data_IF_295991380685
#
_entry.id   IF_295991380685
#
_cell.length_a   1.000
_cell.length_b   1.000
_cell.length_c   1.000
_cell.angle_alpha   90.00
_cell.angle_beta   90.00
_cell.angle_gamma   90.00
#
_symmetry.space_group_name_H-M   'P 1'
#
loop_
_entity.id
_entity.type
_entity.pdbx_description
1 polymer ?
#
# COMPACT_ATOMS: atom_id res chain seq x y z
N UNK A 1 17.30 -4.81 -4.13
CA UNK A 1 17.74 -3.60 -3.60
C UNK A 1 18.25 -2.35 -4.77
N UNK A 2 18.48 -1.78 -4.75
CA UNK A 2 19.28 -0.54 -5.72
C UNK A 2 20.66 -0.70 -5.82
N UNK A 3 21.21 -1.40 -6.94
CA UNK A 3 22.52 -1.15 -7.32
C UNK A 3 23.09 0.11 -7.40
N UNK A 4 22.82 0.93 -7.45
CA UNK A 4 23.55 2.09 -7.31
C UNK A 4 23.85 2.68 -6.16
N UNK A 5 22.64 2.64 -4.84
CA UNK A 5 23.03 2.79 -3.75
C UNK A 5 24.26 1.55 -3.39
N UNK A 6 24.35 0.63 -3.40
CA UNK A 6 25.52 -0.91 -2.68
C UNK A 6 26.76 -0.36 -3.89
N UNK A 7 27.14 0.59 -5.03
CA UNK A 7 28.03 0.91 -5.73
C UNK A 7 28.50 2.08 -4.88
N UNK A 8 27.53 3.04 -4.86
CA UNK A 8 28.06 4.05 -3.79
C UNK A 8 28.51 4.10 -2.72
N UNK A 9 28.19 3.05 -2.05
CA UNK A 9 29.18 2.60 -1.00
C UNK A 9 30.09 2.28 -1.10
N UNK A 10 30.17 1.33 -1.84
CA UNK A 10 31.81 0.68 -2.34
C UNK A 10 32.52 1.28 -2.61
N UNK A 11 31.87 2.88 -3.60
CA UNK A 11 33.47 4.30 -4.02
C UNK A 11 33.29 4.19 -2.44
N UNK A 12 32.54 4.87 -1.75
CA UNK A 12 32.93 5.44 -0.46
C UNK A 12 33.69 4.78 0.42
N UNK A 13 33.68 3.44 0.53
CA UNK A 13 34.71 2.69 0.97
C UNK A 13 36.46 2.81 0.03
N UNK A 14 36.24 2.53 -0.91
CA UNK A 14 37.67 2.56 -1.80
C UNK A 14 38.30 3.91 -1.51
N UNK A 15 37.04 4.97 -1.50
CA UNK A 15 38.05 6.74 -0.99
C UNK A 15 38.14 6.68 0.63
N UNK A 16 38.18 5.76 1.23
CA UNK A 16 38.54 5.68 2.68
C UNK A 16 37.57 6.48 3.50
N UNK A 17 36.23 6.80 2.95
CA UNK A 17 35.27 7.38 3.74
C UNK A 17 34.39 6.91 4.54
N UNK A 18 34.05 5.30 4.65
CA UNK A 18 33.84 4.27 4.86
C UNK A 18 34.55 3.56 5.68
N UNK A 19 35.16 3.18 6.71
CA UNK A 19 36.25 1.75 6.84
C UNK A 19 35.42 1.04 7.26
N UNK A 20 35.96 -0.31 6.76
CA UNK A 20 35.33 -2.21 6.72
C UNK A 20 34.72 -2.01 8.16
N UNK A 21 35.61 -1.82 8.99
CA UNK A 21 35.34 -1.95 10.57
C UNK A 21 35.15 -0.59 10.86
N UNK A 22 33.87 -0.04 11.38
CA UNK A 22 33.33 0.66 11.80
C UNK A 22 32.49 0.26 12.83
N UNK A 23 31.67 1.39 14.05
CA UNK A 23 30.66 1.00 14.86
C UNK A 23 29.53 1.53 13.86
N UNK A 24 28.63 0.95 13.76
CA UNK A 24 27.54 1.53 13.54
C UNK A 24 26.29 1.79 14.44
N UNK A 25 25.23 2.65 13.98
CA UNK A 25 23.98 2.90 14.66
C UNK A 25 22.64 2.57 13.73
N UNK A 26 21.50 1.96 14.34
CA UNK A 26 20.66 2.24 13.46
C UNK A 26 19.42 2.79 14.57
N UNK A 27 18.42 3.50 13.22
CA UNK A 27 17.59 4.19 14.13
C UNK A 27 16.06 4.00 13.23
N UNK A 28 15.14 4.53 13.75
CA UNK A 28 13.65 4.25 12.69
C UNK A 28 13.20 5.58 12.98
N UNK A 29 13.41 5.66 11.42
CA UNK A 29 12.22 7.03 11.08
C UNK A 29 11.22 6.64 10.54
N UNK A 30 10.05 7.41 10.42
CA UNK A 30 8.40 6.88 9.92
C UNK A 30 8.55 7.42 8.54
N UNK A 31 7.88 6.76 7.33
CA UNK A 31 7.82 7.64 6.23
C UNK A 31 6.08 7.76 6.04
N UNK A 32 5.99 9.20 6.23
CA UNK A 32 4.26 9.78 6.18
C UNK A 32 4.04 9.39 4.70
N UNK A 33 3.16 8.47 3.80
CA UNK A 33 2.67 8.59 2.88
C UNK A 33 1.53 9.74 2.71
N UNK A 34 1.73 10.40 1.68
CA UNK A 34 0.53 11.66 1.23
C UNK A 34 -0.74 11.01 0.71
N UNK A 35 -1.11 9.91 1.45
CA UNK A 35 -2.39 9.37 1.23
C UNK A 35 -3.45 10.36 1.76
N UNK A 36 -3.85 11.20 1.29
CA UNK A 36 -5.06 11.94 2.19
C UNK A 36 -5.95 10.64 3.03
N UNK A 37 -6.21 11.06 3.80
CA UNK A 37 -7.23 10.04 4.44
C UNK A 37 -9.05 10.64 3.75
N UNK A 38 -8.71 9.78 3.09
CA UNK A 38 -9.77 9.79 1.57
C UNK A 38 -11.53 9.51 2.33
N UNK A 39 -12.62 10.21 2.31
CA UNK A 39 -13.76 9.47 2.63
C UNK A 39 -13.81 8.33 2.28
N UNK A 40 -14.30 7.02 2.97
CA UNK A 40 -15.05 5.89 2.30
C UNK A 40 -15.76 5.32 1.09
N UNK A 41 -16.17 6.44 0.57
CA UNK A 41 -16.85 6.81 -1.43
C UNK A 41 -15.72 6.69 -1.87
N UNK A 42 -14.97 7.55 -1.45
CA UNK A 42 -13.22 7.78 -2.32
C UNK A 42 -12.10 6.41 -2.44
N UNK A 43 -12.12 6.08 -1.32
CA UNK A 43 -11.55 4.85 -0.96
C UNK A 43 -12.24 3.29 -1.81
N UNK A 44 -13.31 3.53 -2.22
CA UNK A 44 -14.07 2.08 -2.71
C UNK A 44 -14.10 2.46 -3.81
N UNK A 45 -14.11 3.98 -4.26
CA UNK A 45 -14.20 4.14 -5.89
C UNK A 45 -12.60 3.75 -6.23
N UNK A 46 -11.70 3.91 -5.69
CA UNK A 46 -9.72 3.93 -5.89
C UNK A 46 -10.14 2.62 -6.02
N UNK A 47 -10.44 1.44 -5.47
CA UNK A 47 -10.62 0.25 -5.24
C UNK A 47 -10.99 -0.40 -6.50
N UNK A 48 -12.28 -0.11 -6.92
CA UNK A 48 -12.64 -0.41 -8.02
C UNK A 48 -12.23 -0.05 -9.12
N UNK A 49 -11.20 1.02 -9.14
CA UNK A 49 -10.61 1.66 -10.37
C UNK A 49 -9.51 0.50 -10.76
N UNK A 50 -8.56 0.30 -9.35
CA UNK A 50 -7.46 -0.08 -9.45
C UNK A 50 -7.68 -2.13 -10.34
N UNK A 51 -8.81 -2.73 -9.61
CA UNK A 51 -9.21 -3.71 -10.43
C UNK A 51 -9.76 -3.13 -12.10
N UNK A 52 -9.98 -2.22 -12.35
CA UNK A 52 -10.27 -2.09 -13.77
C UNK A 52 -9.14 -1.87 -14.10
N UNK A 53 -8.20 -0.79 -14.03
CA UNK A 53 -7.24 -0.83 -14.80
C UNK A 53 -5.78 -2.12 -14.48
N UNK A 54 -6.07 -2.84 -14.01
CA UNK A 54 -5.27 -4.48 -13.48
C UNK A 54 -5.91 -5.31 -14.99
N UNK A 55 -7.27 -5.10 -15.07
CA UNK A 55 -8.00 -5.81 -16.08
C UNK A 55 -7.62 -5.38 -17.43
N UNK A 56 -7.40 -3.74 -17.55
CA UNK A 56 -6.87 -3.08 -18.44
C UNK A 56 -5.74 -3.75 -19.02
N UNK A 57 -4.73 -3.63 -18.10
CA UNK A 57 -3.46 -4.06 -18.31
C UNK A 57 -2.90 -5.33 -18.55
N UNK A 58 -3.95 -6.30 -18.03
CA UNK A 58 -3.71 -7.47 -18.23
C UNK A 58 -3.99 -8.47 -19.25
N UNK A 59 -5.56 -7.70 -19.40
CA UNK A 59 -6.49 -8.67 -20.87
C UNK A 59 -7.13 -7.21 -21.61
N UNK A 60 -6.46 -6.60 -22.67
CA UNK A 60 -7.05 -5.03 -22.87
C UNK A 60 -8.09 -6.08 -23.97
N UNK A 61 -7.92 -6.61 -24.47
CA UNK A 61 -8.85 -7.24 -25.53
C UNK A 61 -10.60 -7.70 -24.40
N UNK A 62 -9.80 -8.48 -23.51
CA UNK A 62 -11.20 -8.00 -22.08
C UNK A 62 -11.92 -7.17 -21.72
N UNK A 63 -11.24 -5.99 -21.37
CA UNK A 63 -11.19 -4.91 -21.08
C UNK A 63 -12.62 -4.17 -22.07
N UNK A 64 -11.94 -4.39 -23.32
CA UNK A 64 -12.68 -3.54 -24.47
C UNK A 64 -14.17 -3.91 -24.92
N UNK A 65 -14.19 -5.60 -24.54
CA UNK A 65 -15.20 -6.10 -25.08
C UNK A 65 -16.35 -6.55 -23.94
N UNK A 66 -15.69 -7.00 -22.70
CA UNK A 66 -16.22 -7.41 -21.76
C UNK A 66 -16.86 -5.93 -20.38
N UNK A 67 -15.61 -5.46 -20.26
CA UNK A 67 -16.13 -4.39 -19.12
C UNK A 67 -17.39 -3.23 -20.06
N UNK A 68 -18.55 -3.02 -19.16
CA UNK A 68 -19.30 -2.01 -19.96
C UNK A 68 -18.14 -0.18 -19.94
N UNK A 69 -18.60 0.15 -21.09
CA UNK A 69 -18.70 1.69 -21.22
C UNK A 69 -18.91 2.14 -20.52
N UNK A 70 -19.72 2.55 -19.95
CA UNK A 70 -19.86 3.24 -18.52
C UNK A 70 -18.98 3.15 -16.95
N UNK A 71 -19.10 1.80 -16.91
CA UNK A 71 -17.66 1.52 -16.08
C UNK A 71 -16.34 2.14 -16.68
N UNK A 72 -15.71 1.74 -17.94
CA UNK A 72 -14.75 2.16 -17.93
C UNK A 72 -14.69 4.04 -18.14
N UNK A 73 -15.50 4.37 -18.32
CA UNK A 73 -15.63 6.10 -18.39
C UNK A 73 -15.43 6.55 -16.64
N UNK A 74 -16.22 6.04 -16.21
CA UNK A 74 -16.24 6.12 -15.07
C UNK A 74 -14.82 6.13 -14.33
N UNK A 75 -14.07 4.75 -14.31
CA UNK A 75 -12.96 4.63 -13.65
C UNK A 75 -11.80 5.38 -14.19
N UNK A 76 -11.78 5.64 -16.02
CA UNK A 76 -11.21 6.48 -16.51
C UNK A 76 -10.57 7.70 -15.80
N UNK A 77 -11.34 8.41 -15.02
CA UNK A 77 -11.73 9.92 -14.49
C UNK A 77 -10.93 9.73 -12.95
N UNK A 78 -10.55 10.86 -12.23
CA UNK A 78 -10.32 10.97 -11.16
C UNK A 78 -12.18 11.07 -10.34
N UNK A 79 -12.07 10.61 -8.94
CA UNK A 79 -12.76 10.97 -8.23
C UNK A 79 -12.67 11.67 -6.78
N UNK A 80 -13.34 12.45 -6.54
CA UNK A 80 -13.31 13.49 -5.14
C UNK A 80 -14.51 13.60 -4.28
N UNK A 81 -15.32 12.97 -3.55
CA UNK A 81 -16.01 13.44 -2.58
C UNK A 81 -16.28 14.52 -2.10
N UNK A 82 -15.14 15.75 -1.95
CA UNK A 82 -15.18 16.86 -1.60
C UNK A 82 -16.35 17.61 -1.90
N UNK A 83 -17.29 18.38 -1.10
CA UNK A 83 -18.29 19.23 -1.95
C UNK A 83 -19.57 18.54 -2.23
N UNK A 84 -19.71 17.08 -1.59
CA UNK A 84 -20.73 16.17 -2.15
C UNK A 84 -21.76 16.43 -1.13
N UNK A 85 -23.18 16.04 -1.05
CA UNK A 85 -24.05 16.04 -0.26
C UNK A 85 -24.14 14.97 0.48
N UNK A 86 -24.71 14.81 1.62
CA UNK A 86 -25.18 13.32 2.41
C UNK A 86 -25.54 12.43 1.76
N UNK A 87 -26.50 12.75 1.00
CA UNK A 87 -27.52 11.97 0.08
C UNK A 87 -27.02 11.75 -1.16
N UNK A 88 -26.37 12.51 -1.60
CA UNK A 88 -25.56 12.11 -3.47
C UNK A 88 -24.52 11.06 -3.18
N UNK A 89 -23.84 11.41 -2.04
CA UNK A 89 -22.80 10.59 -1.35
C UNK A 89 -23.14 8.79 -0.96
N UNK A 90 -23.96 9.28 -0.55
CA UNK A 90 -24.92 7.29 -0.65
C UNK A 90 -25.34 6.75 -1.81
N UNK A 91 -25.64 7.47 -2.83
CA UNK A 91 -25.96 7.23 -4.05
C UNK A 91 -24.87 6.83 -4.96
N UNK A 92 -23.66 7.60 -4.71
CA UNK A 92 -22.40 7.08 -5.10
C UNK A 92 -21.93 5.85 -4.17
N UNK A 93 -21.93 5.72 -3.50
CA UNK A 93 -21.74 5.02 -2.64
C UNK A 93 -22.48 3.62 -3.22
N UNK A 94 -23.54 3.48 -3.15
CA UNK A 94 -24.28 2.64 -4.04
C UNK A 94 -23.61 2.14 -5.52
N UNK A 95 -23.88 2.76 -6.14
CA UNK A 95 -23.20 3.05 -7.52
C UNK A 95 -21.76 2.70 -7.47
N UNK A 96 -20.89 2.64 -6.56
CA UNK A 96 -19.50 2.49 -6.78
C UNK A 96 -19.78 0.83 -6.56
N UNK A 97 -20.10 0.59 -5.33
CA UNK A 97 -20.47 -0.80 -4.84
C UNK A 97 -21.07 -1.80 -5.73
N UNK A 98 -21.92 -1.34 -6.57
CA UNK A 98 -22.97 -2.13 -7.60
C UNK A 98 -21.79 -2.23 -9.27
N UNK A 99 -21.02 -1.46 -9.34
CA UNK A 99 -19.85 -1.59 -10.10
C UNK A 99 -19.43 -2.47 -9.84
N UNK A 100 -18.38 -2.43 -8.77
CA UNK A 100 -17.42 -3.76 -8.16
C UNK A 100 -17.96 -5.00 -8.03
N UNK A 101 -19.09 -5.11 -7.99
CA UNK A 101 -20.17 -6.28 -7.98
C UNK A 101 -20.08 -6.99 -9.03
N UNK A 102 -20.28 -6.31 -10.22
CA UNK A 102 -20.51 -6.84 -11.35
C UNK A 102 -19.75 -7.42 -12.20
N UNK A 103 -18.37 -6.61 -11.80
CA UNK A 103 -17.47 -6.32 -12.32
C UNK A 103 -16.54 -8.06 -11.77
N UNK A 104 -16.87 -8.22 -10.54
CA UNK A 104 -16.88 -9.73 -10.02
C UNK A 104 -17.69 -10.64 -10.45
N UNK A 105 -18.85 -10.60 -10.49
CA UNK A 105 -19.58 -11.30 -11.32
C UNK A 105 -19.26 -11.50 -12.54
N UNK A 106 -18.73 -10.88 -13.57
CA UNK A 106 -18.30 -10.62 -14.80
C UNK A 106 -16.95 -11.87 -14.70
N UNK A 107 -16.20 -11.57 -14.02
CA UNK A 107 -15.02 -12.51 -14.00
C UNK A 107 -15.56 -13.80 -13.49
N UNK A 108 -16.65 -14.07 -13.02
CA UNK A 108 -16.91 -15.65 -12.48
C UNK A 108 -17.33 -16.22 -14.01
N UNK A 109 -18.01 -15.65 -14.99
CA UNK A 109 -19.18 -15.71 -15.96
C UNK A 109 -18.60 -16.10 -16.75
N UNK A 110 -17.32 -14.94 -17.69
CA UNK A 110 -16.84 -15.25 -18.85
C UNK A 110 -15.17 -14.90 -18.06
N UNK A 111 -14.45 -15.83 -17.93
CA UNK A 111 -13.49 -16.23 -17.47
C UNK A 111 -12.27 -15.71 -18.49
N UNK A 112 -11.37 -15.04 -18.06
CA UNK A 112 -10.21 -15.14 -19.23
C UNK A 112 -8.81 -15.62 -18.39
N UNK A 113 -8.20 -16.61 -18.88
CA UNK A 113 -6.93 -16.98 -18.54
C UNK A 113 -5.90 -16.43 -18.20
N UNK A 114 -5.99 -15.03 -19.03
CA UNK A 114 -5.02 -13.59 -18.42
C UNK A 114 -5.42 -12.94 -17.39
N UNK A 115 -6.35 -13.68 -16.82
CA UNK A 115 -7.25 -12.64 -15.51
C UNK A 115 -7.34 -13.68 -14.19
N UNK A 116 -6.64 -14.94 -14.08
CA UNK A 116 -6.77 -15.90 -12.77
C UNK A 116 -5.81 -15.13 -11.72
N UNK A 117 -4.97 -14.42 -11.62
CA UNK A 117 -4.39 -13.79 -10.50
C UNK A 117 -4.90 -12.07 -10.73
N UNK A 118 -5.79 -11.90 -9.56
CA UNK A 118 -6.17 -10.41 -10.05
C UNK A 118 -5.90 -9.74 -8.27
N UNK A 119 -4.49 -9.46 -8.34
CA UNK A 119 -4.67 -9.10 -6.67
C UNK A 119 -5.52 -7.93 -6.37
N UNK A 120 -5.69 -7.04 -7.37
CA UNK A 120 -7.19 -5.70 -6.74
C UNK A 120 -7.81 -6.27 -6.75
N UNK A 121 -8.90 -7.53 -7.02
CA UNK A 121 -9.85 -7.83 -6.71
C UNK A 121 -10.00 -8.49 -5.27
N UNK A 122 -9.01 -8.89 -4.66
CA UNK A 122 -9.09 -9.39 -3.16
C UNK A 122 -8.76 -8.23 -2.95
N UNK A 123 -8.13 -7.25 -2.90
CA UNK A 123 -7.65 -5.97 -1.84
C UNK A 123 -9.28 -4.81 -2.37
N UNK A 124 -9.99 -5.06 -3.45
CA UNK A 124 -11.18 -4.43 -3.07
C UNK A 124 -13.01 -5.15 -2.79
N UNK A 125 -12.19 -6.41 -2.78
CA UNK A 125 -13.05 -6.76 -1.56
C UNK A 125 -13.01 -6.89 0.00
N UNK A 126 -11.86 -6.64 0.37
CA UNK A 126 -11.33 -6.75 1.48
C UNK A 126 -11.57 -5.00 2.07
N UNK A 127 -11.35 -4.57 0.76
CA UNK A 127 -12.01 -2.46 1.37
C UNK A 127 -13.75 -3.00 1.57
N UNK A 128 -14.28 -3.46 0.47
CA UNK A 128 -15.49 -3.39 0.84
C UNK A 128 -16.03 -3.99 2.04
N UNK A 129 -15.45 -5.18 2.09
CA UNK A 129 -16.15 -5.85 4.04
C UNK A 129 -15.69 -4.88 4.82
N UNK A 130 -14.61 -4.41 5.08
CA UNK A 130 -14.24 -3.55 6.46
C UNK A 130 -15.13 -2.29 6.27
N UNK A 131 -15.63 -1.79 5.18
CA UNK A 131 -15.74 -0.63 5.06
C UNK A 131 -17.35 -0.09 4.83
N UNK A 132 -18.29 -1.56 4.51
CA UNK A 132 -19.53 -0.83 3.64
C UNK A 132 -20.27 -2.19 4.59
N UNK A 133 -21.58 -2.61 4.85
CA UNK A 133 -22.61 -3.31 4.68
C UNK A 133 -23.42 -3.41 3.59
N UNK A 134 -23.46 -4.17 2.51
CA UNK A 134 -24.04 -4.58 1.64
C UNK A 134 -25.41 -5.55 1.61
N UNK A 135 -26.75 -4.81 1.86
CA UNK A 135 -27.90 -5.56 1.92
C UNK A 135 -28.20 -6.20 0.73
N UNK A 136 -28.99 -6.91 0.06
CA UNK A 136 -29.22 -7.60 -1.17
C UNK A 136 -30.91 -7.34 -0.80
N UNK A 137 -31.74 -6.77 -1.22
CA UNK A 137 -33.84 -6.43 -1.41
C UNK A 137 -34.06 -7.05 -2.23
N UNK A 138 -34.89 -8.41 -2.74
CA UNK A 138 -35.62 -8.44 -3.22
C UNK A 138 -37.54 -7.84 -3.24
N UNK A 139 -37.37 -7.15 -4.44
CA UNK A 139 -39.09 -6.60 -4.71
C UNK A 139 -39.48 -6.84 -6.04
N UNK A 140 -40.48 -7.02 -6.19
CA UNK A 140 -41.03 -7.71 -7.32
C UNK A 140 -40.25 -7.97 -8.63
N UNK A 141 -39.33 -9.45 -8.01
CA UNK A 141 -38.42 -9.81 -9.11
C UNK A 141 -37.31 -9.01 -9.22
N UNK A 142 -37.12 -7.83 -8.69
CA UNK A 142 -35.59 -7.10 -8.84
C UNK A 142 -34.95 -7.19 -7.83
N UNK A 143 -33.44 -6.96 -7.41
CA UNK A 143 -32.68 -7.14 -6.88
C UNK A 143 -31.85 -5.83 -6.73
N UNK A 144 -32.35 -5.09 -5.60
CA UNK A 144 -31.87 -4.06 -5.08
C UNK A 144 -30.68 -3.69 -3.94
N UNK A 145 -29.57 -3.27 -3.97
CA UNK A 145 -27.94 -3.67 -3.85
C UNK A 145 -28.57 -2.10 -2.73
N UNK A 146 -28.83 -2.14 -1.34
CA UNK A 146 -28.74 -1.18 -0.19
C UNK A 146 -27.35 -1.31 0.51
N UNK A 147 -26.59 0.13 0.15
CA UNK A 147 -25.30 -0.33 0.69
C UNK A 147 -25.04 0.71 1.89
N UNK A 148 -24.71 0.35 2.91
CA UNK A 148 -23.96 1.43 4.59
C UNK A 148 -23.21 1.26 4.78
N UNK A 149 -22.66 2.62 4.95
CA UNK A 149 -21.40 2.92 5.48
C UNK A 149 -20.95 2.33 6.80
N UNK A 150 -19.86 1.21 7.13
CA UNK A 150 -19.55 1.11 8.81
C UNK A 150 -18.92 2.22 9.25
N UNK A 151 -19.49 2.89 10.42
CA UNK A 151 -19.41 4.03 11.41
C UNK A 151 -17.66 3.94 11.69
N UNK A 152 -17.56 2.75 12.10
CA UNK A 152 -15.59 2.58 12.47
C UNK A 152 -14.90 1.39 11.96
N UNK A 153 -14.79 1.40 10.57
CA UNK A 153 -14.10 0.27 9.71
C UNK A 153 -12.81 -0.20 10.06
N UNK A 154 -12.58 -1.48 10.01
CA UNK A 154 -11.53 -2.15 10.46
C UNK A 154 -10.31 -1.62 10.00
N UNK A 155 -10.25 -0.79 8.75
CA UNK A 155 -9.32 -0.06 7.76
C UNK A 155 -7.91 -1.02 7.73
N UNK A 156 -7.69 -2.04 7.03
CA UNK A 156 -6.33 -2.31 6.65
C UNK A 156 -5.70 -2.29 5.64
N UNK A 157 -6.62 -2.13 4.52
CA UNK A 157 -5.59 -1.34 3.36
C UNK A 157 -5.92 0.31 2.91
N UNK A 158 -4.86 1.14 3.40
CA UNK A 158 -5.04 2.74 3.39
C UNK A 158 -4.62 3.32 1.84
N UNK A 159 -4.45 2.24 0.87
CA UNK A 159 -4.34 2.45 -0.49
C UNK A 159 -4.20 1.14 -1.24
N UNK A 160 -5.69 1.17 -2.30
CA UNK A 160 -5.65 0.14 -3.26
C UNK A 160 -4.27 -0.58 -4.27
N UNK A 161 -3.65 0.84 -4.26
CA UNK A 161 -2.53 0.72 -4.99
C UNK A 161 -1.45 0.22 -4.73
N UNK A 162 -1.35 0.64 -3.22
CA UNK A 162 -0.24 0.25 -2.42
C UNK A 162 -0.48 -0.17 -1.30
N UNK A 163 -0.64 -1.47 -1.26
CA UNK A 163 -1.22 -2.44 0.29
C UNK A 163 -0.32 -1.86 1.07
N UNK A 164 1.25 -2.02 0.96
CA UNK A 164 2.40 -1.69 1.89
C UNK A 164 1.76 -0.61 2.65
N UNK A 165 1.19 0.52 2.22
CA UNK A 165 0.57 1.34 3.30
C UNK A 165 0.06 0.88 4.40
N UNK A 166 0.77 1.11 5.59
CA UNK A 166 -0.14 0.50 6.55
C UNK A 166 -0.41 1.91 8.16
N UNK A 167 -1.23 1.57 8.66
CA UNK A 167 -0.97 2.29 10.27
C UNK A 167 -0.19 2.04 11.16
N UNK A 168 0.55 3.06 11.26
CA UNK A 168 1.95 3.15 12.54
C UNK A 168 1.38 4.08 13.91
N UNK A 169 2.11 3.18 14.74
CA UNK A 169 1.84 3.81 16.44
C UNK A 169 3.16 3.85 17.04
N UNK A 170 3.63 5.05 17.25
CA UNK A 170 4.38 4.92 18.64
C UNK A 170 4.34 5.80 19.68
N UNK A 171 3.98 5.23 20.66
CA UNK A 171 3.63 5.88 21.86
C UNK A 171 2.06 6.73 21.39
N UNK A 172 1.82 7.71 21.70
CA UNK A 172 1.01 8.25 21.53
C UNK A 172 0.95 9.33 20.12
N UNK A 173 1.64 8.81 19.18
CA UNK A 173 1.93 9.24 17.57
C UNK A 173 1.12 8.08 16.84
N UNK A 174 0.72 8.56 15.51
CA UNK A 174 0.15 7.55 14.95
C UNK A 174 0.50 8.12 13.35
N UNK A 175 0.48 7.66 12.37
CA UNK A 175 0.82 7.99 10.92
C UNK A 175 0.29 7.06 9.82
N UNK A 176 -0.13 6.98 8.76
CA UNK A 176 -0.26 6.96 7.58
C UNK A 176 1.12 6.08 6.81
N UNK A 177 1.50 5.31 6.49
CA UNK A 177 2.89 5.16 5.95
C UNK A 177 3.30 3.86 6.33
N UNK A 178 4.86 3.98 5.86
CA UNK A 178 5.57 3.09 6.35
C UNK A 178 6.62 3.24 7.04
N UNK A 179 7.57 2.39 7.41
CA UNK A 179 8.64 3.27 8.24
C UNK A 179 9.94 2.92 7.47
N UNK A 180 11.04 3.12 7.86
CA UNK A 180 12.20 2.94 7.12
C UNK A 180 13.73 3.11 8.83
N UNK A 181 13.97 2.13 9.11
CA UNK A 181 15.22 1.84 9.16
C UNK A 181 16.62 2.47 8.79
N UNK A 182 17.38 3.48 9.66
CA UNK A 182 18.53 3.82 8.71
C UNK A 182 19.75 3.56 9.55
N UNK A 183 20.51 2.82 8.81
CA UNK A 183 21.42 2.52 9.57
C UNK A 183 22.99 3.24 9.05
N UNK A 184 23.65 3.65 9.81
CA UNK A 184 24.79 4.93 9.29
C UNK A 184 26.14 4.12 10.38
N UNK A 185 27.28 4.50 9.91
CA UNK A 185 28.25 4.81 10.89
C UNK A 185 28.13 5.66 11.93
N UNK A 186 29.00 5.43 13.36
CA UNK A 186 28.81 5.59 14.16
C UNK A 186 30.15 6.07 15.31
N UNK A 187 30.82 6.57 14.20
CA UNK A 187 32.19 7.38 14.68
C UNK A 187 32.23 8.64 15.14
N UNK A 188 32.63 8.84 16.96
CA UNK A 188 32.24 9.87 17.07
C UNK A 188 33.73 11.09 16.73
N UNK A 189 33.30 12.24 16.45
CA UNK A 189 33.82 13.43 15.99
C UNK A 189 34.22 13.56 14.42
N UNK A 190 33.18 12.49 13.82
CA UNK A 190 33.78 12.16 12.49
C UNK A 190 32.40 12.59 11.39
N UNK A 191 32.61 13.24 10.42
CA UNK A 191 31.31 13.03 9.88
C UNK A 191 30.86 11.42 9.30
N UNK A 192 29.37 11.05 9.63
CA UNK A 192 29.08 9.91 9.71
C UNK A 192 28.38 9.21 7.88
N UNK A 193 28.27 8.27 7.60
CA UNK A 193 27.59 8.02 6.85
C UNK A 193 26.38 6.88 6.68
N UNK A 194 25.68 7.10 5.53
CA UNK A 194 24.19 6.12 5.56
C UNK A 194 25.03 4.84 4.63
N UNK A 195 24.80 4.00 5.76
CA UNK A 195 25.39 2.29 4.92
C UNK A 195 24.63 1.39 4.64
N UNK A 196 23.09 1.51 5.42
CA UNK A 196 22.09 0.97 4.53
C UNK A 196 20.86 1.65 4.95
N UNK A 197 19.68 1.17 4.98
CA UNK A 197 18.19 1.47 4.52
C UNK A 197 17.60 0.17 4.18
N UNK A 198 16.80 0.29 5.69
CA UNK A 198 15.36 -1.21 5.57
C UNK A 198 14.35 -0.55 5.56
N UNK A 199 13.55 -0.83 4.44
CA UNK A 199 12.42 -0.28 4.00
C UNK A 199 11.08 -1.11 4.93
N UNK A 200 10.01 -1.23 5.61
CA UNK A 200 9.21 -2.14 6.44
C UNK A 200 7.59 -1.24 6.78
N UNK A 201 6.63 -2.18 6.10
CA UNK A 201 5.63 -1.86 6.71
C UNK A 201 5.32 -0.70 8.16
N UNK A 202 4.53 -0.17 8.19
CA UNK A 202 4.80 0.72 9.83
C UNK A 202 4.10 -0.27 10.64
N UNK A 203 3.54 -1.31 10.64
CA UNK A 203 2.77 -2.35 11.65
C UNK A 203 3.62 -3.61 11.85
N UNK A 204 4.72 -3.23 10.62
CA UNK A 204 5.95 -4.73 11.23
C UNK A 204 6.43 -4.76 12.51
N UNK A 205 6.73 -6.06 12.97
CA UNK A 205 7.30 -5.91 13.78
C UNK A 205 9.34 -5.89 14.08
N UNK A 206 9.92 -5.53 14.65
CA UNK A 206 11.57 -5.44 14.49
C UNK A 206 12.08 -6.02 14.84
N UNK A 207 11.81 -6.95 15.66
CA UNK A 207 12.15 -8.58 15.58
C UNK A 207 13.26 -8.76 15.14
N UNK A 208 13.21 -8.89 13.54
CA UNK A 208 13.75 -9.53 12.55
C UNK A 208 15.30 -8.06 12.34
N UNK A 209 15.02 -6.88 12.31
CA UNK A 209 15.69 -6.23 11.74
C UNK A 209 17.35 -6.23 11.94
N UNK A 210 17.56 -6.35 13.07
CA UNK A 210 19.14 -6.46 13.49
C UNK A 210 19.81 -7.50 12.10
N UNK A 211 18.63 -8.70 12.09
CA UNK A 211 19.22 -9.92 10.90
C UNK A 211 19.81 -9.15 9.39
N UNK A 212 18.38 -8.37 9.14
CA UNK A 212 18.71 -7.86 7.95
C UNK A 212 19.68 -6.68 8.12
N UNK A 213 20.31 -6.38 8.81
CA UNK A 213 21.31 -4.94 8.97
C UNK A 213 22.45 -6.25 8.80
N UNK A 214 22.77 -6.99 9.45
CA UNK A 214 23.94 -8.16 9.22
C UNK A 214 23.84 -8.63 7.53
N UNK A 215 23.01 -9.05 7.33
CA UNK A 215 23.07 -9.59 5.82
C UNK A 215 23.27 -8.08 5.21
N UNK A 216 22.62 -7.24 5.19
CA UNK A 216 23.11 -5.53 4.28
C UNK A 216 24.85 -5.34 4.33
N UNK A 217 25.46 -5.63 5.69
CA UNK A 217 26.70 -5.79 5.92
C UNK A 217 27.91 -6.52 5.26
N UNK A 218 27.39 -7.89 4.95
CA UNK A 218 27.82 -8.91 4.44
C UNK A 218 27.88 -8.53 3.02
N UNK A 219 26.58 -8.26 2.73
CA UNK A 219 26.50 -7.70 0.58
C UNK A 219 27.08 -6.52 0.57
N UNK A 220 27.76 -5.62 1.45
CA UNK A 220 28.32 -4.50 1.53
C UNK A 220 29.70 -4.43 1.93
N UNK A 221 30.58 -5.64 2.08
CA UNK A 221 31.33 -6.12 2.95
C UNK A 221 32.19 -5.36 4.17
N UNK A 222 31.03 -4.53 4.68
CA UNK A 222 30.94 -3.94 6.30
C UNK A 222 31.40 -5.04 7.71
N UNK A 223 32.19 -5.21 8.46
CA UNK A 223 32.05 -5.50 9.31
C UNK A 223 31.87 -4.85 10.83
N UNK A 224 31.20 -3.97 11.42
CA UNK A 224 30.93 -3.43 12.47
C UNK A 224 31.18 -4.04 13.82
N UNK A 225 31.88 -3.30 14.31
CA UNK A 225 32.55 -3.96 15.70
C UNK A 225 31.34 -3.80 16.56
N UNK A 226 30.73 -2.92 16.58
CA UNK A 226 29.54 -2.58 17.31
C UNK A 226 28.43 -2.08 16.19
N UNK A 227 27.11 -2.79 17.13
CA UNK A 227 25.84 -1.85 16.80
C UNK A 227 24.87 -1.05 17.97
N UNK A 228 24.88 -0.05 17.35
CA UNK A 228 24.13 0.64 18.43
C UNK A 228 22.43 0.70 17.92
N UNK A 229 21.63 0.27 19.12
CA UNK A 229 20.24 0.49 18.61
C UNK A 229 19.32 0.87 20.20
N UNK A 230 18.58 1.76 20.00
CA UNK A 230 17.50 1.72 21.35
C UNK A 230 16.88 0.43 21.66
N UNK A 231 17.34 0.59 23.49
CA UNK A 231 17.00 -0.67 24.09
C UNK A 231 15.38 -0.04 24.33
N UNK A 232 14.38 -0.68 24.10
CA UNK A 232 12.81 -0.76 24.70
C UNK A 232 13.14 -1.25 26.13
#
# INVERSE_FOLDING_TARGET
MSLIFDKTVGIAQEKGFIKKRSKQRIDATHIISHVNRISTTAMLFRAVKCVVEEIEKKDPDYYEKEIPEHIQERYNKRFSSFGISKEKRGEKLAEIVEDGLYIKSLLEKVPSEKLEDLEQLEIMETIFEENVKINRKEIEERIFVEVEEIQTPKQTIFNPRDPSIKMGIKGKKSWVGSKCHVVETAEKGKVNFITDMKYQKSNENDSQIHDKVKEGNERTGLHPEKLYADTN
#
